data_IF_906150081783
#
_entry.id   IF_906150081783
#
_cell.length_a   1.000
_cell.length_b   1.000
_cell.length_c   1.000
_cell.angle_alpha   90.00
_cell.angle_beta   90.00
_cell.angle_gamma   90.00
#
_symmetry.space_group_name_H-M   'P 1'
#
loop_
_entity.id
_entity.type
_entity.pdbx_description
1 polymer ?
#
# COMPACT_ATOMS: atom_id res chain seq x y z
N UNK A 1 -47.88 22.08 -0.41
CA UNK A 1 -47.22 21.80 0.27
C UNK A 1 -46.35 20.50 0.54
N UNK A 2 -47.22 19.71 1.26
CA UNK A 2 -46.86 18.25 1.61
C UNK A 2 -45.98 17.64 0.79
N UNK A 3 -46.35 18.09 -0.83
CA UNK A 3 -45.54 17.11 -1.67
C UNK A 3 -44.16 18.05 -2.02
N UNK A 4 -44.27 19.13 -1.70
CA UNK A 4 -42.67 19.76 -1.78
C UNK A 4 -41.46 19.36 -1.05
N UNK A 5 -42.04 18.60 0.60
CA UNK A 5 -41.15 18.29 1.50
C UNK A 5 -40.74 16.68 1.31
N UNK A 6 -41.46 16.18 0.46
CA UNK A 6 -41.46 14.67 0.12
C UNK A 6 -40.61 14.90 -1.34
N UNK A 7 -40.30 15.58 -2.07
CA UNK A 7 -38.88 15.85 -3.22
C UNK A 7 -37.70 15.87 -2.49
N UNK A 8 -37.80 16.91 -0.92
CA UNK A 8 -36.57 17.38 -0.70
C UNK A 8 -36.00 16.13 -0.10
N UNK A 9 -36.73 15.34 0.77
CA UNK A 9 -36.30 14.17 0.92
C UNK A 9 -36.02 13.36 0.51
N UNK A 10 -36.37 12.83 -0.83
CA UNK A 10 -36.19 12.10 -2.00
C UNK A 10 -34.70 12.32 -2.42
N UNK A 11 -34.45 13.45 -2.80
CA UNK A 11 -33.36 13.95 -3.25
C UNK A 11 -31.91 14.68 -2.21
N UNK A 12 -32.59 13.98 -0.48
CA UNK A 12 -31.12 13.76 0.02
C UNK A 12 -31.03 12.44 0.57
N UNK A 13 -31.92 11.54 0.61
CA UNK A 13 -31.89 10.03 0.39
C UNK A 13 -30.88 9.82 -0.78
N UNK A 14 -30.76 10.31 -2.17
CA UNK A 14 -30.34 9.97 -3.22
C UNK A 14 -29.09 10.69 -3.02
N UNK A 15 -28.78 11.79 -2.78
CA UNK A 15 -27.45 12.36 -2.60
C UNK A 15 -26.63 11.22 -0.89
N UNK A 16 -27.30 10.58 -0.29
CA UNK A 16 -26.71 10.04 0.54
C UNK A 16 -26.56 8.35 -0.03
N UNK A 17 -27.05 8.11 -0.77
CA UNK A 17 -26.32 7.02 -1.58
C UNK A 17 -25.43 6.89 -2.55
N UNK A 18 -24.92 8.50 -2.86
CA UNK A 18 -24.26 8.79 -4.41
C UNK A 18 -22.86 8.51 -3.55
N UNK A 19 -22.84 9.40 -1.81
CA UNK A 19 -21.91 9.32 -1.54
C UNK A 19 -21.42 7.80 -0.62
N UNK A 20 -21.77 7.13 -0.57
CA UNK A 20 -22.01 5.60 -0.09
C UNK A 20 -21.10 4.54 -0.90
N UNK A 21 -21.48 4.97 -1.85
CA UNK A 21 -20.82 4.72 -3.70
C UNK A 21 -19.07 4.97 -4.03
N UNK A 22 -18.80 5.88 -3.04
CA UNK A 22 -17.64 5.91 -3.61
C UNK A 22 -16.22 5.21 -2.79
N UNK A 23 -16.44 4.34 -3.11
CA UNK A 23 -15.29 2.70 -2.53
C UNK A 23 -14.09 3.37 -3.46
N UNK A 24 -13.15 4.28 -2.49
CA UNK A 24 -11.67 4.98 -2.77
C UNK A 24 -11.15 3.74 -3.35
N UNK A 25 -11.28 2.64 -4.35
CA UNK A 25 -9.82 1.93 -4.97
C UNK A 25 -8.76 2.81 -5.16
N UNK A 26 -7.78 2.59 -4.58
CA UNK A 26 -6.60 3.68 -4.69
C UNK A 26 -5.08 2.63 -5.21
N UNK A 27 -4.87 3.61 -6.14
CA UNK A 27 -3.23 2.95 -6.82
C UNK A 27 -2.15 2.76 -5.45
N UNK A 28 -2.21 1.52 -4.95
CA UNK A 28 -0.60 1.89 -4.09
C UNK A 28 0.73 1.57 -4.74
N UNK A 29 1.89 2.04 -4.34
CA UNK A 29 2.86 1.78 -5.16
C UNK A 29 3.97 0.67 -3.74
N UNK A 30 3.95 0.23 -4.18
CA UNK A 30 4.61 -1.20 -3.73
C UNK A 30 5.96 -1.47 -3.51
N UNK A 31 7.05 -1.49 -2.99
CA UNK A 31 8.14 -1.41 -3.23
C UNK A 31 8.64 -2.98 -2.51
N UNK A 32 9.42 -4.08 -2.72
CA UNK A 32 8.92 -5.55 -2.27
C UNK A 32 10.34 -5.72 -2.76
N UNK A 33 11.76 -6.63 -1.84
CA UNK A 33 12.58 -7.56 -2.16
C UNK A 33 12.02 -8.70 -2.72
N UNK A 34 13.71 -9.27 -3.68
CA UNK A 34 13.53 -10.40 -4.01
C UNK A 34 13.03 -11.64 -3.08
N UNK A 35 13.00 -11.16 -2.30
CA UNK A 35 13.17 -12.70 -0.90
C UNK A 35 11.47 -12.97 -0.96
N UNK A 36 10.76 -11.89 -1.30
CA UNK A 36 9.58 -11.77 -1.13
C UNK A 36 8.42 -12.26 -2.51
N UNK A 37 9.23 -11.93 -3.83
CA UNK A 37 8.92 -11.30 -4.96
C UNK A 37 7.71 -12.89 -5.05
N UNK A 38 8.05 -14.04 -4.73
CA UNK A 38 7.09 -15.22 -5.27
C UNK A 38 6.10 -15.29 -4.48
N UNK A 39 6.01 -14.85 -3.36
CA UNK A 39 4.80 -15.21 -2.14
C UNK A 39 4.10 -14.07 -2.68
N UNK A 40 4.44 -12.62 -3.07
CA UNK A 40 3.89 -11.23 -3.71
C UNK A 40 3.24 -11.34 -5.28
N UNK A 41 3.73 -12.10 -5.75
CA UNK A 41 3.16 -12.39 -6.99
C UNK A 41 2.02 -13.57 -7.05
N UNK A 42 2.37 -14.10 -6.05
CA UNK A 42 0.16 -14.95 -6.11
C UNK A 42 -0.45 -14.35 -5.37
N UNK A 43 0.24 -13.74 -4.07
CA UNK A 43 -1.08 -12.51 -3.40
C UNK A 43 -1.51 -11.33 -3.61
N UNK A 44 -0.64 -10.40 -4.32
CA UNK A 44 -0.67 -9.36 -4.79
C UNK A 44 -1.98 -9.08 -5.92
N UNK A 45 -2.27 -9.85 -6.51
CA UNK A 45 -3.66 -10.03 -7.19
C UNK A 45 -4.97 -10.23 -6.79
N UNK A 46 -4.78 -11.47 -5.37
CA UNK A 46 -5.88 -11.17 -4.85
C UNK A 46 -5.89 -10.26 -3.59
N UNK A 47 -4.81 -9.94 -3.32
CA UNK A 47 -5.79 -8.42 -2.77
C UNK A 47 -6.05 -7.66 -3.61
N UNK A 48 -5.46 -7.29 -4.22
CA UNK A 48 -6.04 -6.30 -5.15
C UNK A 48 -7.57 -6.24 -6.00
N UNK A 49 -8.23 -7.38 -6.09
CA UNK A 49 -9.55 -8.27 -6.33
C UNK A 49 -10.38 -8.06 -4.93
N UNK A 50 -9.94 -8.51 -3.58
CA UNK A 50 -10.24 -8.44 -2.38
C UNK A 50 -10.74 -6.96 -1.80
N UNK A 51 -9.73 -5.82 -2.42
CA UNK A 51 -9.62 -4.58 -1.50
C UNK A 51 -10.17 -3.71 -2.88
N UNK A 52 -10.20 -3.91 -3.68
CA UNK A 52 -10.13 -3.18 -5.00
C UNK A 52 -9.86 -1.88 -5.53
N UNK A 53 -8.04 -2.24 -4.70
CA UNK A 53 -6.92 -1.05 -4.58
C UNK A 53 -6.45 -1.60 -6.01
N UNK A 54 -5.38 -0.96 -6.53
CA UNK A 54 -5.03 -1.50 -7.69
C UNK A 54 -3.11 -1.28 -7.27
N UNK A 55 -1.89 -1.88 -7.57
CA UNK A 55 -1.10 -1.83 -7.12
C UNK A 55 0.73 -1.62 -7.96
N UNK A 56 0.82 -1.06 -7.95
CA UNK A 56 2.23 -0.24 -8.64
C UNK A 56 3.60 -1.37 -7.90
N UNK A 57 4.11 -2.07 -8.74
CA UNK A 57 4.88 -2.70 -7.90
C UNK A 57 6.01 -2.56 -8.55
N UNK A 58 7.31 -1.98 -7.56
CA UNK A 58 8.92 -1.66 -7.72
C UNK A 58 9.62 -3.15 -7.52
N UNK A 59 10.40 -3.54 -7.94
CA UNK A 59 11.20 -4.90 -7.02
C UNK A 59 12.56 -4.28 -6.89
N UNK A 60 13.21 -4.13 -6.41
CA UNK A 60 14.59 -3.78 -5.68
C UNK A 60 15.49 -4.42 -4.75
N UNK A 61 16.32 -4.63 -4.30
CA UNK A 61 17.18 -5.09 -3.23
C UNK A 61 16.70 -4.56 -2.05
N UNK A 62 17.03 -5.25 -0.84
CA UNK A 62 16.91 -4.52 0.35
C UNK A 62 18.23 -3.68 0.63
N UNK A 63 19.18 -3.95 0.39
CA UNK A 63 20.50 -3.87 0.60
C UNK A 63 21.36 -3.61 -0.53
N UNK A 64 22.75 -2.47 -0.15
CA UNK A 64 23.53 -2.32 -1.24
C UNK A 64 23.55 -1.40 -1.80
N UNK A 65 24.73 -1.08 -2.73
CA UNK A 65 25.10 0.63 -3.19
C UNK A 65 24.03 0.84 -4.69
N UNK A 66 23.25 0.32 -5.17
CA UNK A 66 23.15 0.04 -6.41
C UNK A 66 21.80 0.84 -6.40
N UNK A 67 21.29 1.88 -7.65
CA UNK A 67 20.47 2.92 -7.14
C UNK A 67 19.30 2.70 -7.46
N UNK A 68 18.67 1.40 -7.77
CA UNK A 68 17.48 -0.01 -7.55
C UNK A 68 17.58 -0.23 -6.13
N UNK A 69 18.23 -0.72 -5.23
CA UNK A 69 18.03 -0.78 -4.03
C UNK A 69 16.93 0.32 -3.20
N UNK A 70 16.04 -0.81 -2.69
CA UNK A 70 15.13 0.61 -2.11
C UNK A 70 15.42 1.43 -1.52
N UNK A 71 16.25 1.11 -0.28
CA UNK A 71 17.21 2.21 0.97
C UNK A 71 17.78 3.56 -0.01
N UNK A 72 18.14 3.32 -1.25
CA UNK A 72 18.45 4.54 -2.04
C UNK A 72 17.76 5.01 -3.08
N UNK A 73 16.45 4.36 -3.34
CA UNK A 73 14.99 4.88 -3.70
C UNK A 73 14.31 5.64 -3.14
N UNK A 74 14.30 5.16 -1.63
CA UNK A 74 13.93 6.03 -0.33
C UNK A 74 14.82 7.39 -0.35
N UNK A 75 15.67 7.43 0.25
CA UNK A 75 16.88 8.37 0.37
C UNK A 75 16.82 9.40 -0.72
N UNK A 76 16.49 8.90 -2.13
CA UNK A 76 15.84 10.21 -3.06
C UNK A 76 14.89 11.07 -3.05
N UNK A 77 14.13 10.59 -2.51
CA UNK A 77 12.43 10.84 -2.06
C UNK A 77 11.63 10.28 -3.06
N UNK A 78 11.98 9.38 -3.58
CA UNK A 78 10.69 8.03 -4.48
C UNK A 78 9.81 7.79 -3.22
N UNK A 79 8.45 8.00 -3.74
CA UNK A 79 7.39 7.51 -2.37
C UNK A 79 7.19 6.01 -2.59
N UNK A 80 6.84 5.31 -1.60
CA UNK A 80 6.30 3.93 -1.27
C UNK A 80 5.33 4.21 -0.33
N UNK A 81 4.46 3.48 -0.66
CA UNK A 81 3.24 3.36 0.00
C UNK A 81 2.78 1.81 1.16
N UNK A 82 3.61 1.18 0.50
CA UNK A 82 4.15 0.06 1.05
C UNK A 82 5.70 -0.42 0.53
N UNK A 83 6.31 -0.90 1.43
CA UNK A 83 7.74 -1.69 1.79
C UNK A 83 7.75 -3.11 2.48
N UNK A 84 8.51 -3.78 1.17
CA UNK A 84 8.55 -5.47 1.81
C UNK A 84 9.88 -5.75 1.98
N UNK A 85 10.65 -6.17 2.65
CA UNK A 85 12.10 -6.19 2.25
C UNK A 85 12.66 -7.07 3.94
N UNK A 86 13.86 -6.98 3.97
CA UNK A 86 14.31 -8.15 5.48
C UNK A 86 15.05 -6.80 6.73
N UNK A 87 14.42 -7.86 7.55
CA UNK A 87 14.30 -6.90 8.65
C UNK A 87 15.22 -5.98 9.29
N UNK A 88 16.31 -6.27 9.30
CA UNK A 88 17.29 -5.37 9.67
C UNK A 88 17.69 -4.29 8.73
N UNK A 89 17.04 -4.15 7.50
CA UNK A 89 17.22 -3.25 6.39
C UNK A 89 15.81 -2.39 6.85
N UNK A 90 14.60 -2.66 7.27
CA UNK A 90 13.66 -1.69 7.35
C UNK A 90 14.11 -1.13 8.76
N UNK A 91 15.02 -1.68 9.82
CA UNK A 91 14.81 -1.03 10.89
C UNK A 91 16.13 0.40 10.99
N UNK A 92 16.25 0.25 9.58
CA UNK A 92 17.63 1.07 9.25
C UNK A 92 17.11 2.30 8.60
N UNK A 93 15.76 1.88 8.10
CA UNK A 93 14.36 2.81 7.19
C UNK A 93 13.95 3.36 8.64
N UNK A 94 13.46 3.08 9.25
CA UNK A 94 12.76 3.25 10.52
C UNK A 94 13.70 4.30 11.65
N UNK A 95 15.00 4.10 11.51
CA UNK A 95 15.58 4.88 12.29
C UNK A 95 15.94 5.76 11.57
N UNK A 96 15.69 5.73 10.43
CA UNK A 96 16.10 7.32 9.80
C UNK A 96 14.14 8.14 9.34
N UNK A 97 13.53 7.29 10.06
CA UNK A 97 12.08 8.22 9.54
C UNK A 97 11.60 8.20 8.14
N UNK A 98 11.75 6.87 7.73
CA UNK A 98 11.49 6.51 6.25
C UNK A 98 10.38 6.03 6.13
N UNK A 99 10.16 5.04 7.71
CA UNK A 99 9.14 4.06 7.44
C UNK A 99 8.58 4.32 8.98
N UNK A 100 7.51 4.79 9.27
CA UNK A 100 6.34 4.23 10.42
C UNK A 100 6.54 3.01 11.34
N UNK A 101 7.78 3.12 12.22
CA UNK A 101 7.85 2.36 12.70
C UNK A 101 6.57 1.34 13.93
N UNK A 102 5.29 2.30 13.63
CA UNK A 102 3.86 1.25 14.32
C UNK A 102 3.06 0.74 12.92
N UNK A 103 3.66 0.47 11.92
CA UNK A 103 3.05 -0.10 11.07
C UNK A 103 3.84 -1.48 10.60
N UNK A 104 4.86 -1.76 11.24
CA UNK A 104 6.14 -2.90 10.84
C UNK A 104 5.34 -4.18 11.06
N UNK A 105 5.33 -5.01 10.58
CA UNK A 105 4.58 -6.08 10.52
C UNK A 105 5.99 -7.35 10.17
N UNK A 106 6.01 -8.61 10.93
CA UNK A 106 6.93 -9.75 10.58
C UNK A 106 5.74 -10.89 9.54
N UNK A 107 6.79 -10.48 8.69
CA UNK A 107 5.82 -11.34 7.18
C UNK A 107 6.60 -13.29 7.10
N UNK A 108 7.76 -13.02 7.55
CA UNK A 108 8.36 -14.71 7.26
C UNK A 108 9.64 -14.76 7.99
N UNK A 109 10.12 -15.85 8.28
CA UNK A 109 11.34 -15.94 8.91
C UNK A 109 12.59 -17.27 7.61
N UNK A 110 13.23 -16.43 7.17
CA UNK A 110 14.42 -17.35 6.34
C UNK A 110 15.39 -18.00 7.18
N UNK A 111 15.21 -19.39 7.33
CA UNK A 111 16.72 -19.70 7.63
C UNK A 111 18.14 -19.28 6.81
N UNK A 112 17.57 -18.82 5.70
CA UNK A 112 19.45 -19.16 5.33
C UNK A 112 19.29 -17.11 4.87
N UNK A 113 20.51 -16.82 5.50
CA UNK A 113 21.32 -15.52 5.52
C UNK A 113 22.10 -15.06 4.36
#
# INVERSE_FOLDING_TARGET
>A
MKSLYKTQLAALFLGCIAVSAAAQAEQLKVMTSGGFTAAYKLLGPQYAASSGDSLDTILGPSMGKAPEAIPNRLARGEHADVVIMVGYALDDLIKQGKVDPASRVELADSRIG
#
